data_IF_406680624522
#
_entry.id   IF_406680624522
#
_cell.length_a   1.000
_cell.length_b   1.000
_cell.length_c   1.000
_cell.angle_alpha   90.00
_cell.angle_beta   90.00
_cell.angle_gamma   90.00
#
_symmetry.space_group_name_H-M   'P 1'
#
loop_
_entity.id
_entity.type
_entity.pdbx_description
1 polymer ?
#
# COMPACT_ATOMS: atom_id res chain seq x y z
N UNK A 1 17.98 -4.45 -11.03
CA UNK A 1 18.01 -5.25 -9.99
C UNK A 1 18.45 -6.33 -9.80
N UNK A 2 17.98 -7.90 -10.67
CA UNK A 2 18.46 -8.65 -10.22
C UNK A 2 20.14 -9.12 -10.26
N UNK A 3 21.17 -8.63 -10.92
CA UNK A 3 22.39 -8.39 -10.94
C UNK A 3 22.68 -7.69 -9.08
N UNK A 4 22.12 -7.03 -8.92
CA UNK A 4 22.61 -5.93 -7.38
C UNK A 4 22.27 -7.43 -6.13
N UNK A 5 20.88 -7.63 -6.34
CA UNK A 5 20.64 -9.18 -5.68
C UNK A 5 21.64 -10.15 -5.56
N UNK A 6 22.47 -10.74 -6.84
CA UNK A 6 23.03 -11.83 -7.09
C UNK A 6 24.43 -11.69 -6.09
N UNK A 7 24.79 -10.11 -6.35
CA UNK A 7 26.53 -9.31 -5.76
C UNK A 7 25.70 -9.64 -3.98
N UNK A 8 24.52 -9.60 -3.55
CA UNK A 8 24.53 -9.31 -2.29
C UNK A 8 24.00 -10.87 -1.98
N UNK A 9 24.37 -11.93 -2.54
CA UNK A 9 23.98 -13.23 -2.04
C UNK A 9 22.68 -14.06 -2.77
N UNK A 10 21.99 -13.15 -3.46
CA UNK A 10 20.55 -13.73 -4.17
C UNK A 10 20.18 -13.35 -6.11
N UNK A 11 20.82 -14.74 -5.88
CA UNK A 11 20.75 -14.97 -7.48
C UNK A 11 19.26 -15.16 -7.93
N UNK A 12 19.13 -15.34 -9.45
CA UNK A 12 18.28 -15.75 -9.91
C UNK A 12 16.82 -17.12 -9.38
N UNK A 13 17.52 -17.80 -8.93
CA UNK A 13 17.05 -18.69 -8.20
C UNK A 13 16.55 -18.69 -6.59
N UNK A 14 17.19 -17.30 -5.95
CA UNK A 14 17.40 -17.08 -4.73
C UNK A 14 16.35 -15.95 -4.62
N UNK A 15 15.94 -15.01 -5.55
CA UNK A 15 14.95 -13.65 -5.56
C UNK A 15 13.86 -13.72 -6.77
N UNK A 16 13.29 -13.13 -6.30
CA UNK A 16 11.94 -12.87 -7.45
C UNK A 16 11.42 -11.50 -6.71
N UNK A 17 10.89 -10.48 -8.36
CA UNK A 17 10.75 -9.14 -7.89
C UNK A 17 9.17 -9.25 -8.77
N UNK A 18 8.40 -8.66 -8.13
CA UNK A 18 6.95 -8.47 -8.49
C UNK A 18 6.75 -6.96 -8.66
N UNK A 19 6.94 -6.70 -10.03
CA UNK A 19 6.60 -5.01 -9.88
C UNK A 19 4.96 -4.83 -10.09
N UNK A 20 5.01 -3.56 -9.35
CA UNK A 20 3.08 -3.06 -9.39
C UNK A 20 3.33 -1.54 -9.11
N UNK A 21 3.70 -1.37 -10.50
CA UNK A 21 3.50 0.17 -10.48
C UNK A 21 4.60 1.31 -9.83
N UNK A 22 4.47 1.71 -8.94
CA UNK A 22 5.16 2.78 -8.01
C UNK A 22 5.46 2.14 -7.22
N UNK A 23 5.45 0.78 -6.51
CA UNK A 23 6.36 -0.29 -6.27
C UNK A 23 6.48 -1.53 -6.61
N UNK A 24 7.52 -2.18 -5.92
CA UNK A 24 7.92 -3.57 -6.37
C UNK A 24 8.22 -4.08 -4.74
N UNK A 25 7.65 -5.34 -4.84
CA UNK A 25 7.95 -6.54 -4.36
C UNK A 25 9.08 -7.31 -4.14
N UNK A 26 10.25 -7.27 -3.78
CA UNK A 26 11.56 -8.38 -3.20
C UNK A 26 11.16 -9.13 -2.57
N UNK A 27 11.13 -10.75 -3.20
CA UNK A 27 11.22 -11.84 -1.99
C UNK A 27 12.59 -12.69 -2.12
N UNK A 28 12.70 -12.74 -0.93
CA UNK A 28 14.50 -13.29 -1.08
C UNK A 28 14.08 -14.41 -0.58
N UNK A 29 15.36 -15.51 -0.91
CA UNK A 29 15.35 -16.65 0.48
C UNK A 29 16.76 -17.15 0.32
N UNK A 30 17.24 -17.54 1.80
CA UNK A 30 18.56 -18.22 1.42
C UNK A 30 18.82 -19.37 0.24
N UNK A 31 20.09 -19.92 0.72
CA UNK A 31 20.27 -20.87 -0.37
C UNK A 31 20.15 -22.13 0.59
N UNK A 32 19.27 -23.27 -0.15
CA UNK A 32 18.27 -23.59 0.54
C UNK A 32 17.61 -24.11 1.14
N UNK A 33 17.04 -23.23 1.68
CA UNK A 33 16.06 -22.52 2.03
C UNK A 33 14.99 -22.24 1.60
N UNK A 34 13.27 -23.07 2.47
CA UNK A 34 12.25 -22.90 1.64
C UNK A 34 11.39 -21.29 1.10
N UNK A 35 10.75 -21.02 0.27
CA UNK A 35 10.51 -19.70 0.01
C UNK A 35 9.23 -19.19 1.22
N UNK A 36 8.85 -19.93 2.02
CA UNK A 36 8.13 -20.02 3.46
C UNK A 36 9.21 -19.10 4.47
N UNK A 37 10.45 -19.29 4.19
CA UNK A 37 11.70 -18.86 5.32
C UNK A 37 12.26 -17.36 4.64
N UNK A 38 12.11 -16.80 5.42
CA UNK A 38 12.34 -15.16 5.17
C UNK A 38 13.51 -15.24 5.87
N UNK A 39 14.90 -14.63 5.39
CA UNK A 39 16.10 -14.18 6.00
C UNK A 39 16.20 -13.68 6.86
N UNK A 40 17.22 -13.48 7.62
CA UNK A 40 17.73 -12.86 8.80
C UNK A 40 17.69 -11.29 8.98
N UNK A 41 17.32 -10.03 9.53
CA UNK A 41 17.27 -9.11 9.46
C UNK A 41 18.61 -8.63 9.01
N UNK A 42 19.61 -8.78 9.62
CA UNK A 42 20.60 -8.32 8.85
C UNK A 42 21.68 -8.34 7.48
N UNK A 43 21.04 -10.04 6.96
CA UNK A 43 20.99 -10.22 5.27
C UNK A 43 19.95 -9.09 4.90
N UNK A 44 18.61 -9.15 4.99
CA UNK A 44 17.74 -8.14 4.61
C UNK A 44 17.78 -6.91 4.47
N UNK A 45 18.63 -6.16 5.46
CA UNK A 45 18.55 -5.23 5.68
C UNK A 45 20.11 -4.87 4.50
N UNK A 46 21.07 -6.02 4.96
CA UNK A 46 22.38 -5.41 3.70
C UNK A 46 21.67 -5.59 2.19
N UNK A 47 20.67 -6.50 1.65
CA UNK A 47 20.47 -6.66 0.70
C UNK A 47 19.34 -5.11 0.06
N UNK A 48 19.10 -4.24 1.43
CA UNK A 48 18.07 -3.26 0.80
C UNK A 48 19.89 -2.24 0.64
N UNK A 49 20.43 -2.22 1.36
CA UNK A 49 21.34 -1.00 1.45
C UNK A 49 22.27 -0.99 -0.09
N UNK A 50 22.22 -2.41 -0.47
CA UNK A 50 22.90 -2.50 -2.06
C UNK A 50 22.14 -2.17 -2.86
N UNK A 51 20.63 -2.38 -2.90
CA UNK A 51 20.07 -1.88 -3.62
C UNK A 51 19.81 -0.18 -3.83
N UNK A 52 19.50 0.07 -2.63
CA UNK A 52 20.17 2.02 -2.65
C UNK A 52 20.85 2.67 -3.23
N UNK A 53 22.51 1.87 -2.87
CA UNK A 53 23.89 2.45 -3.16
C UNK A 53 23.88 2.12 -4.87
N UNK A 54 23.19 1.52 -5.64
CA UNK A 54 23.50 0.97 -6.87
C UNK A 54 22.75 2.49 -7.60
N UNK A 55 23.70 2.64 -8.57
CA UNK A 55 23.86 4.22 -8.97
C UNK A 55 22.37 3.95 -10.12
N UNK A 56 22.60 2.49 -10.88
CA UNK A 56 20.77 2.64 -11.85
C UNK A 56 19.78 3.02 -11.10
N UNK A 57 19.77 2.31 -9.73
CA UNK A 57 18.78 2.56 -9.35
C UNK A 57 18.48 3.63 -8.49
N UNK A 58 19.39 4.38 -7.46
CA UNK A 58 19.12 4.98 -6.89
C UNK A 58 18.41 6.46 -7.39
N UNK A 59 18.58 6.68 -8.36
CA UNK A 59 17.57 7.66 -9.49
C UNK A 59 16.87 7.26 -9.06
N UNK A 60 16.17 6.23 -9.07
CA UNK A 60 14.94 6.11 -9.50
C UNK A 60 13.88 5.77 -8.35
N UNK A 61 15.13 5.76 -7.00
CA UNK A 61 14.06 4.89 -5.84
C UNK A 61 14.15 6.13 -4.76
N UNK A 62 13.01 6.20 -4.36
CA UNK A 62 12.79 7.13 -3.21
C UNK A 62 13.35 6.40 -1.84
N UNK A 63 12.78 4.72 -1.84
CA UNK A 63 13.61 4.27 -0.41
C UNK A 63 13.24 2.53 -0.77
N UNK A 64 14.33 1.68 -0.44
CA UNK A 64 13.88 0.35 -0.11
C UNK A 64 13.64 0.09 1.24
N UNK A 65 12.28 -0.42 1.47
CA UNK A 65 12.08 -0.88 3.25
C UNK A 65 12.68 -2.38 2.90
N UNK A 66 12.61 -2.85 4.23
CA UNK A 66 12.63 -3.95 4.73
C UNK A 66 12.04 -4.81 5.73
N UNK A 67 12.02 -6.05 5.99
CA UNK A 67 11.40 -6.68 6.90
C UNK A 67 11.89 -6.83 8.38
N UNK A 68 11.51 -6.19 9.09
CA UNK A 68 12.07 -6.61 10.65
C UNK A 68 10.85 -6.17 11.40
N UNK A 69 9.98 -7.54 12.01
CA UNK A 69 8.42 -7.35 13.18
C UNK A 69 7.31 -6.23 12.04
N UNK A 70 7.69 -5.69 10.83
CA UNK A 70 6.90 -4.75 10.66
C UNK A 70 8.20 -3.59 9.11
N UNK A 71 7.75 -3.16 8.34
CA UNK A 71 8.89 -2.50 7.61
C UNK A 71 9.46 -1.51 8.19
N UNK A 72 10.58 -1.63 7.68
CA UNK A 72 11.86 -0.09 7.84
C UNK A 72 12.35 0.53 6.59
N UNK A 73 12.47 1.34 6.92
CA UNK A 73 12.59 1.80 5.10
C UNK A 73 13.87 2.23 5.67
N UNK A 74 14.67 2.28 4.35
CA UNK A 74 16.34 3.33 4.23
C UNK A 74 16.05 5.12 4.41
N UNK A 75 15.30 5.60 3.66
CA UNK A 75 14.96 6.63 3.78
C UNK A 75 13.65 6.71 4.66
N UNK A 76 13.54 7.83 5.38
CA UNK A 76 12.44 8.49 6.08
C UNK A 76 11.10 8.41 5.77
N UNK A 77 9.83 8.71 5.94
CA UNK A 77 8.86 7.93 5.44
C UNK A 77 7.93 8.45 6.21
N UNK A 78 7.18 9.67 6.05
CA UNK A 78 5.85 9.82 6.79
C UNK A 78 4.79 8.79 7.70
N UNK A 79 4.20 9.41 8.45
CA UNK A 79 3.41 8.66 9.43
C UNK A 79 2.23 7.72 8.42
N UNK A 80 2.09 8.40 7.99
CA UNK A 80 0.33 7.78 6.74
C UNK A 80 1.30 6.96 5.50
N UNK A 81 2.17 6.77 5.37
CA UNK A 81 2.81 6.43 4.64
C UNK A 81 3.34 4.91 4.86
N UNK A 82 4.21 5.05 5.70
CA UNK A 82 4.26 4.07 6.64
C UNK A 82 3.06 3.45 7.48
N UNK A 83 2.02 3.67 7.60
CA UNK A 83 0.96 2.75 7.77
C UNK A 83 0.61 2.15 6.78
N UNK A 84 0.35 2.73 5.73
CA UNK A 84 0.20 2.01 4.60
C UNK A 84 1.28 0.67 4.44
N UNK A 85 2.06 0.97 4.33
CA UNK A 85 3.44 -0.13 4.53
C UNK A 85 2.66 -1.25 5.33
N UNK A 86 3.00 -0.93 6.79
CA UNK A 86 2.45 -1.77 7.99
C UNK A 86 0.89 -2.38 7.73
N UNK A 87 -0.06 -1.96 6.77
CA UNK A 87 -1.04 -2.17 6.08
C UNK A 87 -0.91 -3.68 5.76
N UNK A 88 0.07 -3.37 5.02
CA UNK A 88 0.76 -4.53 3.42
C UNK A 88 1.39 -5.50 4.45
N UNK A 89 1.83 -5.57 5.40
CA UNK A 89 2.96 -6.47 6.32
C UNK A 89 2.08 -7.55 6.74
N UNK A 90 2.30 -8.56 5.53
CA UNK A 90 1.84 -9.70 5.38
C UNK A 90 2.58 -10.85 4.64
N UNK A 91 2.20 -12.25 5.27
CA UNK A 91 2.95 -13.35 4.20
C UNK A 91 3.41 -13.61 3.06
N UNK A 92 2.06 -12.41 2.60
CA UNK A 92 1.90 -12.40 1.18
C UNK A 92 2.92 -11.51 0.45
N UNK A 93 3.78 -10.60 1.42
CA UNK A 93 4.51 -9.40 1.13
C UNK A 93 6.24 -9.59 0.71
N UNK A 94 6.56 -9.15 -0.02
CA UNK A 94 7.94 -9.13 -0.32
C UNK A 94 8.25 -8.82 1.12
N UNK A 95 10.17 -9.79 1.31
CA UNK A 95 11.22 -9.28 2.20
C UNK A 95 11.56 -7.96 2.11
N UNK A 96 11.35 -7.19 0.89
CA UNK A 96 11.77 -6.17 0.63
C UNK A 96 10.38 -5.26 -0.45
N UNK A 97 10.27 -3.88 -0.21
CA UNK A 97 9.61 -3.38 -0.78
C UNK A 97 10.24 -2.12 -0.95
N UNK A 98 10.05 -2.12 -2.84
CA UNK A 98 11.05 -0.69 -3.45
C UNK A 98 9.80 0.15 -3.69
N UNK A 99 10.26 1.63 -3.23
CA UNK A 99 9.30 2.36 -3.43
C UNK A 99 10.50 3.45 -4.32
N UNK A 100 9.23 3.29 -5.77
CA UNK A 100 9.66 4.60 -6.72
C UNK A 100 9.55 6.34 -6.38
N UNK A 101 10.57 6.46 -7.21
CA UNK A 101 10.20 8.42 -6.66
C UNK A 101 9.11 8.95 -7.46
N UNK A 102 8.26 10.19 -6.81
CA UNK A 102 7.01 10.16 -7.54
C UNK A 102 7.30 10.86 -9.05
N UNK A 103 6.40 9.86 -9.67
CA UNK A 103 5.96 10.09 -11.45
C UNK A 103 7.13 8.94 -11.74
N UNK A 104 7.50 8.13 -10.99
CA UNK A 104 8.50 6.87 -11.36
C UNK A 104 8.13 5.58 -11.12
N UNK A 105 7.83 4.31 -12.21
CA UNK A 105 7.20 3.35 -12.26
C UNK A 105 8.25 1.92 -12.53
N UNK A 106 8.21 1.47 -11.70
CA UNK A 106 8.20 0.15 -11.91
C UNK A 106 7.48 -0.91 -13.10
N UNK A 107 8.61 -1.93 -13.93
CA UNK A 107 7.63 -2.34 -15.09
C UNK A 107 6.77 -1.18 -16.56
N UNK A 108 6.91 -0.15 -16.02
CA UNK A 108 6.50 0.55 -17.25
C UNK A 108 7.03 0.24 -18.48
N UNK A 109 6.46 -0.53 -19.79
CA UNK A 109 7.08 -0.82 -20.99
C UNK A 109 6.95 0.25 -21.77
N UNK A 110 7.54 0.68 -22.94
CA UNK A 110 7.29 1.34 -23.50
C UNK A 110 5.61 1.59 -24.50
N UNK A 111 5.02 0.34 -24.08
CA UNK A 111 3.97 0.74 -24.81
C UNK A 111 3.17 0.85 -23.61
N UNK A 112 3.14 0.59 -22.29
CA UNK A 112 2.46 1.30 -20.85
C UNK A 112 3.08 2.59 -20.95
N UNK A 113 2.07 3.55 -20.58
CA UNK A 113 2.14 4.85 -20.69
C UNK A 113 2.50 6.07 -19.69
N UNK A 114 1.70 4.76 -18.46
CA UNK A 114 1.16 5.38 -17.78
C UNK A 114 1.04 4.21 -16.31
N UNK A 115 1.09 3.99 -14.96
CA UNK A 115 0.76 3.46 -14.35
C UNK A 115 0.49 3.39 -12.91
N UNK A 116 -0.11 2.66 -11.73
CA UNK A 116 -0.47 3.22 -10.55
C UNK A 116 -0.08 2.27 -9.71
N UNK A 117 0.08 2.34 -8.38
CA UNK A 117 0.71 1.43 -7.28
C UNK A 117 1.74 2.53 -6.30
N UNK A 118 1.92 3.36 -6.42
CA UNK A 118 2.69 4.49 -5.86
C UNK A 118 1.99 5.00 -4.30
N UNK A 119 2.43 5.04 -3.05
CA UNK A 119 2.17 5.73 -2.11
C UNK A 119 2.13 7.43 -2.46
N UNK A 120 2.07 7.71 -3.26
CA UNK A 120 1.81 9.06 -3.24
C UNK A 120 0.68 9.57 -3.79
N UNK A 121 -0.04 10.79 -3.45
CA UNK A 121 -1.07 11.48 -3.54
C UNK A 121 -1.63 11.35 -4.86
N UNK A 122 -1.10 11.45 -6.05
CA UNK A 122 -1.24 10.81 -7.22
C UNK A 122 -2.05 9.38 -7.62
N UNK A 123 -1.59 8.53 -6.76
CA UNK A 123 -2.25 7.32 -6.45
C UNK A 123 -3.53 6.75 -5.37
N UNK A 124 -3.05 7.75 -4.21
CA UNK A 124 -4.03 7.70 -3.46
C UNK A 124 -5.27 8.16 -3.22
N UNK A 125 -5.46 9.52 -3.69
CA UNK A 125 -6.32 10.72 -3.35
C UNK A 125 -7.97 10.37 -4.33
N UNK A 126 -8.53 9.54 -4.41
CA UNK A 126 -9.77 8.86 -5.67
C UNK A 126 -11.12 9.66 -4.97
N UNK A 127 -11.93 10.13 -5.43
CA UNK A 127 -13.06 11.10 -5.19
C UNK A 127 -13.71 9.91 -4.37
N UNK A 128 -14.69 10.87 -3.09
CA UNK A 128 -15.63 9.63 -2.82
C UNK A 128 -16.88 10.80 -3.06
N UNK A 129 -17.93 10.03 -3.93
CA UNK A 129 -19.31 10.69 -4.08
C UNK A 129 -20.02 9.93 -3.55
N UNK A 130 -20.94 10.28 -2.44
CA UNK A 130 -22.10 9.91 -1.90
C UNK A 130 -23.19 10.61 -2.75
N UNK A 131 -24.49 9.57 -3.35
CA UNK A 131 -25.68 10.36 -3.68
C UNK A 131 -26.80 9.51 -3.57
N UNK A 132 -27.79 10.19 -3.45
CA UNK A 132 -29.22 9.19 -2.99
C UNK A 132 -30.58 10.28 -1.80
N UNK A 133 -31.38 9.36 -2.04
CA UNK A 133 -32.31 9.68 -1.23
C UNK A 133 -31.62 10.39 0.68
N UNK A 134 -31.99 11.54 0.66
CA UNK A 134 -31.58 11.91 2.30
C UNK A 134 -30.16 11.96 2.58
N UNK A 135 -29.36 12.09 1.39
CA UNK A 135 -28.19 12.34 1.30
C UNK A 135 -27.97 13.95 1.09
N UNK A 136 -27.91 14.74 1.71
CA UNK A 136 -27.75 16.35 1.69
C UNK A 136 -26.58 17.13 -0.01
N UNK A 137 -26.75 17.77 -0.58
CA UNK A 137 -25.41 18.40 -1.08
C UNK A 137 -24.74 19.30 -0.19
N UNK A 138 -23.32 18.60 -0.64
CA UNK A 138 -22.47 19.30 0.22
C UNK A 138 -20.97 18.87 -0.79
N UNK A 139 -20.37 19.96 0.37
CA UNK A 139 -18.15 18.77 -0.32
C UNK A 139 -17.86 19.01 1.35
N UNK A 140 -17.18 17.71 1.41
CA UNK A 140 -15.99 17.70 2.61
C UNK A 140 -14.92 17.89 2.10
N UNK A 141 -14.24 18.45 2.92
CA UNK A 141 -12.65 18.52 2.51
C UNK A 141 -11.76 18.04 3.78
N UNK A 142 -12.41 17.04 4.47
CA UNK A 142 -12.07 16.32 5.74
C UNK A 142 -11.31 14.94 4.53
N UNK A 143 -10.17 14.65 5.63
CA UNK A 143 -9.47 12.97 4.95
C UNK A 143 -10.91 12.35 5.52
N UNK A 144 -10.45 11.49 3.83
CA UNK A 144 -11.67 10.44 4.32
C UNK A 144 -10.55 9.10 3.32
N UNK A 145 -11.23 7.69 4.12
CA UNK A 145 -10.65 6.89 3.51
C UNK A 145 -11.13 5.77 2.73
N UNK A 146 -11.34 4.88 2.10
CA UNK A 146 -12.42 4.29 1.50
C UNK A 146 -12.70 2.50 1.83
N UNK A 147 -11.87 2.60 2.99
CA UNK A 147 -12.21 1.58 4.27
C UNK A 147 -13.44 2.21 4.93
N UNK A 148 -13.81 3.46 5.21
CA UNK A 148 -15.34 4.14 5.52
C UNK A 148 -16.32 4.00 4.72
N UNK A 149 -16.04 3.50 3.53
CA UNK A 149 -17.03 3.56 2.70
C UNK A 149 -17.92 2.54 3.33
N UNK A 150 -17.84 1.31 3.73
CA UNK A 150 -19.22 0.33 4.44
C UNK A 150 -19.46 0.43 5.59
N UNK A 151 -18.56 1.45 6.46
CA UNK A 151 -19.71 2.23 7.91
C UNK A 151 -20.59 2.93 7.87
N UNK A 152 -20.04 3.69 6.68
CA UNK A 152 -21.27 4.58 5.78
C UNK A 152 -22.15 4.08 5.42
N UNK A 153 -21.98 3.08 4.76
CA UNK A 153 -23.64 2.60 4.00
C UNK A 153 -24.23 1.93 4.87
N UNK A 154 -23.76 1.16 5.86
CA UNK A 154 -24.26 0.63 7.07
C UNK A 154 -25.12 1.28 8.06
N UNK A 155 -24.63 2.53 8.93
CA UNK A 155 -25.20 3.54 9.19
C UNK A 155 -26.56 4.16 8.16
N UNK A 156 -26.05 4.45 7.07
CA UNK A 156 -27.34 5.17 6.21
C UNK A 156 -28.30 3.82 5.86
N UNK A 157 -28.34 2.23 5.97
CA UNK A 157 -29.38 1.86 5.72
C UNK A 157 -29.87 1.19 7.53
N UNK A 158 -29.38 2.06 8.06
CA UNK A 158 -29.71 1.52 9.80
C UNK A 158 -29.33 0.23 10.17
N UNK A 159 -28.23 -0.05 10.04
CA UNK A 159 -27.13 -1.36 10.80
C UNK A 159 -25.85 -0.95 11.15
N UNK A 160 -25.18 -2.16 11.42
CA UNK A 160 -23.70 -1.62 11.96
C UNK A 160 -23.12 -2.73 11.05
N UNK A 161 -21.81 -2.59 11.04
CA UNK A 161 -20.96 -3.18 10.59
C UNK A 161 -19.89 -3.26 11.39
N UNK A 162 -19.73 -4.44 12.28
CA UNK A 162 -18.25 -4.99 13.02
C UNK A 162 -17.18 -5.11 12.09
N UNK A 163 -16.10 -4.36 12.59
CA UNK A 163 -14.48 -4.62 12.13
C UNK A 163 -14.09 -3.45 10.91
N UNK A 164 -15.52 -2.80 10.59
CA UNK A 164 -15.24 -1.59 9.47
C UNK A 164 -14.31 -0.19 10.30
N UNK A 165 -13.80 0.30 9.75
CA UNK A 165 -13.77 1.65 10.07
C UNK A 165 -14.48 2.40 10.61
N UNK A 166 -14.74 3.40 11.86
CA UNK A 166 -16.02 4.21 11.30
C UNK A 166 -16.40 5.06 10.33
N UNK A 167 -17.75 5.50 9.99
CA UNK A 167 -18.15 5.96 8.75
C UNK A 167 -17.83 7.43 8.47
N UNK A 168 -17.87 7.72 7.52
CA UNK A 168 -17.32 9.36 6.85
C UNK A 168 -17.79 10.10 7.75
N UNK A 169 -17.08 11.51 8.81
CA UNK A 169 -17.41 12.33 8.71
C UNK A 169 -18.44 13.29 8.54
N UNK A 170 -19.26 14.18 9.19
CA UNK A 170 -20.02 14.97 8.71
C UNK A 170 -21.06 14.45 6.94
N UNK A 171 -21.60 12.99 7.10
CA UNK A 171 -22.82 12.73 5.84
C UNK A 171 -23.57 12.63 6.38
N UNK A 172 -24.31 14.20 6.16
CA UNK A 172 -24.95 14.74 6.39
C UNK A 172 -26.73 13.97 6.27
N UNK A 173 -27.59 13.03 6.73
CA UNK A 173 -28.35 12.43 6.57
C UNK A 173 -29.22 13.69 7.07
N UNK A 174 -30.21 13.69 6.09
CA UNK A 174 -31.22 14.57 6.11
C UNK A 174 -32.31 14.31 7.50
N UNK A 175 -33.47 15.30 7.98
CA UNK A 175 -33.79 14.94 9.11
C UNK A 175 -35.40 13.89 8.97
N UNK A 176 -35.08 13.24 7.66
CA UNK A 176 -36.00 12.34 6.80
C UNK A 176 -36.42 10.69 7.41
N UNK A 177 -35.59 10.54 8.70
CA UNK A 177 -35.40 8.94 8.75
C UNK A 177 -37.00 8.97 9.37
N UNK A 178 -38.10 8.38 8.92
CA UNK A 178 -38.91 7.65 9.13
C UNK A 178 -38.31 6.18 9.78
N UNK A 179 -38.63 5.92 11.06
CA UNK A 179 -37.74 4.88 11.16
C UNK A 179 -38.95 3.67 10.42
N UNK A 180 -38.01 2.85 9.95
CA UNK A 180 -38.38 1.77 9.45
C UNK A 180 -38.33 0.38 9.90
N UNK A 181 -39.50 0.32 10.20
CA UNK A 181 -40.09 -0.83 11.15
C UNK A 181 -39.78 -1.72 10.23
N UNK A 182 -39.11 -3.12 10.44
CA UNK A 182 -38.59 -3.77 10.17
C UNK A 182 -39.89 -5.06 9.83
N UNK A 183 -40.41 -5.37 8.47
CA UNK A 183 -41.13 -6.27 8.23
C UNK A 183 -41.48 -7.03 9.49
N UNK A 184 -42.53 -7.86 9.76
CA UNK A 184 -42.68 -8.74 10.80
C UNK A 184 -42.12 -10.13 10.27
#
# INVERSE_FOLDING_TARGET
MADVLARAGFDAEHSYIANQGGLAHVYLRAPGAPWSETPDVPGLRAAAESLEADSGLSEELESVCYRDAGYRCLNALDADRMRLLDAMNSRRTGDLILLAKPGRYFGNSAAERSEHGSLSDTDLAVPLILCGGGVMPGRVSDAAATVQIAATIADYLGFTAPGAQPHLPHVFLGKGRKKMTPPR
#
